data_IF_184354825354
#
_entry.id   IF_184354825354
#
_cell.length_a   1.000
_cell.length_b   1.000
_cell.length_c   1.000
_cell.angle_alpha   90.00
_cell.angle_beta   90.00
_cell.angle_gamma   90.00
#
_symmetry.space_group_name_H-M   'P 1'
#
loop_
_entity.id
_entity.type
_entity.pdbx_description
1 polymer ?
#
# COMPACT_ATOMS: atom_id res chain seq x y z
N UNK A 1 15.68 -19.48 -15.11
CA UNK A 1 14.28 -19.49 -16.19
C UNK A 1 13.15 -18.83 -15.56
N UNK A 2 12.98 -17.74 -15.42
CA UNK A 2 11.81 -17.06 -14.83
C UNK A 2 10.48 -17.49 -14.98
N UNK A 3 9.30 -17.88 -14.45
CA UNK A 3 8.18 -17.87 -15.02
C UNK A 3 7.46 -16.78 -15.51
N UNK A 4 6.12 -17.31 -16.50
CA UNK A 4 5.99 -16.08 -17.01
C UNK A 4 4.74 -15.37 -16.33
N UNK A 5 4.78 -14.34 -16.87
CA UNK A 5 3.58 -12.86 -16.38
C UNK A 5 1.92 -13.56 -15.81
N UNK A 6 1.62 -13.68 -15.39
CA UNK A 6 0.43 -14.19 -14.49
C UNK A 6 -0.44 -13.73 -15.63
N UNK A 7 -1.65 -14.55 -16.06
CA UNK A 7 -2.92 -14.52 -17.04
C UNK A 7 -3.65 -13.36 -16.19
N UNK A 8 -4.00 -11.90 -17.06
CA UNK A 8 -4.88 -11.06 -16.29
C UNK A 8 -6.22 -11.49 -15.68
N UNK A 9 -6.70 -10.71 -14.38
CA UNK A 9 -8.09 -11.06 -13.97
C UNK A 9 -9.23 -11.13 -15.60
N UNK A 10 -8.90 -9.56 -16.29
CA UNK A 10 -9.39 -10.10 -17.46
C UNK A 10 -9.89 -11.25 -18.28
N UNK A 11 -8.37 -11.37 -18.94
CA UNK A 11 -8.26 -12.59 -19.92
C UNK A 11 -8.66 -14.01 -19.10
N UNK A 12 -8.49 -13.99 -17.70
CA UNK A 12 -8.80 -15.64 -17.26
C UNK A 12 -10.78 -14.98 -17.09
N UNK A 13 -11.27 -13.91 -16.72
CA UNK A 13 -12.64 -14.31 -17.58
C UNK A 13 -12.67 -14.24 -18.45
N UNK A 14 -12.57 -14.00 -20.09
CA UNK A 14 -12.35 -14.43 -21.19
C UNK A 14 -12.56 -15.70 -21.23
N UNK A 15 -11.78 -16.30 -20.53
CA UNK A 15 -11.55 -17.59 -20.47
C UNK A 15 -12.72 -18.25 -20.17
N UNK A 16 -13.16 -17.90 -18.87
CA UNK A 16 -14.58 -18.72 -17.88
C UNK A 16 -16.13 -18.35 -19.27
N UNK A 17 -15.49 -16.96 -19.68
CA UNK A 17 -16.66 -16.77 -20.82
C UNK A 17 -16.81 -17.57 -21.66
N UNK A 18 -15.48 -17.83 -22.50
CA UNK A 18 -15.39 -18.92 -23.82
C UNK A 18 -15.50 -20.56 -23.58
N UNK A 19 -15.35 -21.06 -21.75
CA UNK A 19 -15.82 -21.97 -22.07
C UNK A 19 -17.89 -22.56 -21.38
N UNK A 20 -18.16 -21.17 -21.12
CA UNK A 20 -19.68 -21.02 -21.15
C UNK A 20 -19.92 -21.12 -22.60
N UNK A 21 -19.66 -20.37 -23.45
CA UNK A 21 -19.89 -20.53 -24.96
C UNK A 21 -19.60 -21.11 -25.55
N UNK A 22 -19.00 -22.50 -25.02
CA UNK A 22 -18.63 -23.76 -25.63
C UNK A 22 -17.38 -23.37 -26.85
N UNK A 23 -16.66 -23.03 -26.89
CA UNK A 23 -15.58 -22.07 -27.29
C UNK A 23 -14.54 -22.91 -27.83
N UNK A 24 -14.07 -23.42 -28.98
CA UNK A 24 -12.64 -23.98 -29.00
C UNK A 24 -11.29 -23.42 -28.00
N UNK A 25 -10.68 -24.43 -27.29
CA UNK A 25 -9.99 -23.99 -26.76
C UNK A 25 -8.74 -23.43 -27.33
N UNK A 26 -7.83 -24.35 -28.64
CA UNK A 26 -6.86 -22.99 -29.50
C UNK A 26 -7.46 -21.51 -29.94
N UNK A 27 -9.02 -20.96 -29.65
CA UNK A 27 -9.34 -20.37 -30.27
C UNK A 27 -9.00 -18.83 -28.92
N UNK A 28 -9.14 -19.62 -28.05
CA UNK A 28 -9.35 -18.95 -26.70
C UNK A 28 -7.75 -18.52 -26.57
N UNK A 29 -6.92 -19.52 -26.99
CA UNK A 29 -6.19 -19.12 -26.28
C UNK A 29 -5.02 -18.16 -27.25
N UNK A 30 -5.62 -18.14 -28.90
CA UNK A 30 -5.07 -16.71 -29.41
C UNK A 30 -5.97 -15.61 -29.59
N UNK A 31 -7.46 -15.90 -28.88
CA UNK A 31 -7.50 -14.64 -28.24
C UNK A 31 -6.94 -13.88 -27.28
N UNK A 32 -6.48 -14.68 -26.30
CA UNK A 32 -6.11 -14.50 -24.93
C UNK A 32 -4.89 -14.16 -24.74
N UNK A 33 -3.83 -14.52 -26.11
CA UNK A 33 -2.56 -14.69 -25.88
C UNK A 33 -1.89 -15.02 -25.07
N UNK A 34 -2.51 -16.72 -24.59
CA UNK A 34 -2.04 -17.43 -23.99
C UNK A 34 -1.62 -19.01 -24.13
N UNK A 35 -1.22 -19.98 -23.41
CA UNK A 35 -0.89 -21.43 -23.89
C UNK A 35 -2.06 -22.31 -24.08
N UNK A 36 -2.32 -23.01 -24.24
CA UNK A 36 -3.06 -24.03 -24.43
C UNK A 36 -3.30 -24.34 -22.86
N UNK A 37 -2.02 -24.83 -22.31
CA UNK A 37 -2.20 -25.47 -20.88
C UNK A 37 -2.64 -24.34 -19.77
N UNK A 38 -2.27 -23.08 -20.09
CA UNK A 38 -3.14 -22.45 -19.07
C UNK A 38 -4.56 -22.32 -18.80
N UNK A 39 -5.29 -22.10 -20.32
CA UNK A 39 -6.18 -22.45 -20.33
C UNK A 39 -7.38 -23.63 -19.70
N UNK A 40 -6.43 -24.62 -19.95
CA UNK A 40 -6.70 -26.08 -19.32
C UNK A 40 -6.31 -25.42 -18.04
N UNK A 41 -5.87 -25.45 -17.36
CA UNK A 41 -5.32 -25.30 -16.13
C UNK A 41 -6.39 -24.03 -15.04
N UNK A 42 -6.56 -23.11 -15.87
CA UNK A 42 -7.74 -22.26 -15.22
C UNK A 42 -9.31 -22.50 -15.10
N UNK A 43 -9.47 -23.12 -16.52
CA UNK A 43 -10.68 -24.18 -16.61
C UNK A 43 -10.81 -25.60 -15.31
N UNK A 44 -10.14 -26.13 -14.81
CA UNK A 44 -9.82 -27.06 -13.93
C UNK A 44 -10.28 -26.57 -12.44
N UNK A 45 -8.74 -25.09 -12.78
CA UNK A 45 -9.22 -24.62 -11.18
C UNK A 45 -10.51 -24.17 -10.89
N UNK A 46 -11.01 -23.19 -12.17
CA UNK A 46 -12.41 -22.77 -12.03
C UNK A 46 -13.75 -24.09 -11.60
N UNK A 47 -13.74 -24.66 -12.50
CA UNK A 47 -14.28 -25.79 -11.88
C UNK A 47 -14.59 -26.08 -10.66
N UNK A 48 -13.35 -26.40 -9.47
CA UNK A 48 -13.37 -26.69 -8.39
C UNK A 48 -13.25 -25.58 -7.72
N UNK A 49 -12.96 -24.84 -7.91
CA UNK A 49 -13.15 -23.37 -6.79
C UNK A 49 -13.95 -22.72 -7.05
N UNK A 50 -14.94 -22.63 -7.63
CA UNK A 50 -15.84 -21.45 -8.44
C UNK A 50 -14.79 -20.83 -9.24
N UNK A 51 -13.85 -19.81 -8.72
CA UNK A 51 -13.32 -18.94 -8.70
C UNK A 51 -11.86 -18.51 -9.70
N UNK A 52 -11.99 -17.52 -10.92
CA UNK A 52 -10.95 -17.63 -11.89
C UNK A 52 -9.65 -16.90 -11.90
N UNK A 53 -9.87 -16.10 -10.54
CA UNK A 53 -9.11 -15.07 -9.83
C UNK A 53 -7.71 -15.91 -9.65
N UNK A 54 -6.62 -15.26 -9.89
CA UNK A 54 -5.19 -15.71 -9.02
C UNK A 54 -5.00 -15.42 -7.68
N UNK A 55 -4.44 -16.98 -7.19
CA UNK A 55 -3.91 -16.53 -5.80
C UNK A 55 -2.57 -15.85 -5.69
N UNK A 56 -2.17 -15.23 -6.31
CA UNK A 56 -0.68 -14.92 -6.23
C UNK A 56 -0.95 -13.22 -5.08
N UNK A 57 -1.95 -13.03 -4.69
CA UNK A 57 -2.75 -12.55 -3.50
C UNK A 57 -1.25 -12.83 -2.43
N UNK A 58 -0.23 -11.59 -1.91
CA UNK A 58 0.62 -11.81 -1.02
C UNK A 58 1.15 -12.89 -1.06
N UNK A 59 1.61 -13.24 -2.11
CA UNK A 59 3.29 -13.41 -2.96
C UNK A 59 4.17 -13.16 -2.62
N UNK A 60 5.32 -13.01 -2.08
CA UNK A 60 6.17 -12.50 -2.26
C UNK A 60 7.01 -12.90 -0.50
N UNK A 61 8.59 -12.13 -0.03
CA UNK A 61 8.82 -12.25 1.39
C UNK A 61 7.75 -11.49 2.26
N UNK A 62 7.61 -12.20 3.53
CA UNK A 62 7.23 -11.60 4.93
C UNK A 62 7.49 -10.02 4.98
N UNK A 63 6.78 -9.06 5.11
CA UNK A 63 7.53 -8.01 5.60
C UNK A 63 8.19 -8.43 7.36
N UNK A 64 9.34 -7.65 7.65
CA UNK A 64 10.05 -8.03 9.19
C UNK A 64 9.08 -7.26 9.98
N UNK A 65 8.65 -6.33 10.15
CA UNK A 65 7.81 -5.80 10.98
C UNK A 65 6.14 -6.24 10.53
N UNK A 66 5.76 -7.10 11.13
CA UNK A 66 4.39 -7.98 11.41
C UNK A 66 3.37 -6.99 12.34
N UNK A 67 2.09 -7.19 12.61
CA UNK A 67 1.10 -6.15 12.98
C UNK A 67 1.17 -5.83 13.85
N UNK A 68 2.05 -6.81 15.19
CA UNK A 68 2.00 -6.43 16.60
C UNK A 68 3.43 -5.52 16.63
N UNK A 69 4.40 -5.65 15.85
CA UNK A 69 5.46 -4.65 15.53
C UNK A 69 4.66 -3.43 15.35
N UNK A 70 4.35 -2.73 14.17
CA UNK A 70 3.20 -1.96 13.85
C UNK A 70 2.48 -1.44 15.08
N UNK A 71 1.54 -2.11 15.77
CA UNK A 71 1.17 -0.96 17.05
C UNK A 71 1.75 -0.90 18.91
N UNK A 72 3.23 -1.53 18.34
CA UNK A 72 3.87 -1.03 19.19
C UNK A 72 5.06 0.13 18.79
N UNK A 73 5.46 0.39 17.59
CA UNK A 73 5.76 1.57 16.72
C UNK A 73 4.62 2.65 16.60
N UNK A 74 3.65 2.37 16.67
CA UNK A 74 2.34 3.36 16.82
C UNK A 74 2.59 3.65 18.21
N UNK A 75 2.35 3.10 19.00
CA UNK A 75 2.66 3.50 20.40
C UNK A 75 3.28 4.37 21.02
N UNK A 76 4.60 3.72 20.24
CA UNK A 76 5.75 4.61 20.72
C UNK A 76 6.28 5.90 20.09
N UNK A 77 5.50 5.85 19.24
CA UNK A 77 5.46 7.61 18.15
C UNK A 77 4.33 8.31 18.79
N UNK A 78 3.41 8.03 19.49
CA UNK A 78 2.45 8.49 20.11
C UNK A 78 3.02 8.82 21.26
N UNK A 79 3.52 8.00 22.16
CA UNK A 79 4.16 8.72 23.13
C UNK A 79 5.46 9.70 23.05
N UNK A 80 5.74 9.65 22.37
CA UNK A 80 6.73 10.95 21.87
C UNK A 80 7.29 11.54 20.29
N UNK A 81 5.96 12.01 19.34
CA UNK A 81 5.86 12.64 18.61
C UNK A 81 7.29 13.37 17.94
N UNK A 82 8.17 13.49 18.33
CA UNK A 82 8.97 14.20 18.23
C UNK A 82 10.36 14.05 17.81
N UNK A 83 10.62 12.77 18.44
CA UNK A 83 10.93 11.10 18.10
C UNK A 83 11.85 11.14 16.80
N UNK A 84 13.31 11.33 16.48
CA UNK A 84 13.90 10.48 14.95
C UNK A 84 13.95 9.30 14.92
N UNK A 85 13.48 9.20 13.77
CA UNK A 85 13.58 7.46 13.12
C UNK A 85 14.72 6.42 14.01
N UNK A 86 15.90 6.71 13.98
CA UNK A 86 16.74 6.71 14.74
C UNK A 86 16.97 6.13 16.49
N UNK A 87 15.67 6.98 16.72
CA UNK A 87 15.56 6.82 18.21
C UNK A 87 14.30 6.19 18.84
N UNK A 88 13.20 6.31 17.69
CA UNK A 88 12.39 5.21 17.46
C UNK A 88 12.78 3.71 17.26
N UNK A 89 14.13 3.63 16.63
CA UNK A 89 14.68 2.38 16.09
C UNK A 89 15.12 1.87 17.30
N UNK A 90 16.06 2.25 18.20
CA UNK A 90 16.38 1.81 18.92
C UNK A 90 15.67 1.50 20.09
N UNK A 91 14.74 2.32 20.47
CA UNK A 91 13.59 1.80 21.34
C UNK A 91 12.95 0.77 21.29
N UNK A 92 12.51 0.61 20.04
CA UNK A 92 12.02 -0.77 19.70
C UNK A 92 12.78 -1.91 19.60
N UNK A 93 14.19 -2.03 18.72
CA UNK A 93 15.05 -2.99 19.55
C UNK A 93 15.32 -3.33 20.68
N UNK A 94 14.79 -2.35 21.58
CA UNK A 94 15.45 -2.75 23.15
C UNK A 94 14.32 -3.74 23.68
N UNK A 95 13.26 -3.90 22.91
CA UNK A 95 12.18 -4.73 23.34
C UNK A 95 11.81 -5.85 22.47
N UNK A 96 12.70 -6.05 21.44
CA UNK A 96 12.56 -7.24 20.62
C UNK A 96 13.51 -8.11 19.79
N UNK A 97 14.04 -9.10 19.89
CA UNK A 97 15.42 -10.09 19.49
C UNK A 97 14.98 -9.87 17.72
N UNK A 98 14.43 -9.10 17.17
CA UNK A 98 14.53 -8.73 15.61
C UNK A 98 15.62 -7.15 15.82
N UNK A 99 16.55 -7.19 15.32
CA UNK A 99 17.33 -6.21 14.52
C UNK A 99 16.21 -6.06 13.02
N UNK A 100 16.00 -4.52 13.42
CA UNK A 100 15.17 -3.64 11.86
C UNK A 100 16.41 -2.32 11.65
N UNK A 101 16.55 -2.36 10.40
CA UNK A 101 16.95 -1.24 10.14
C UNK A 101 16.28 0.19 10.48
N UNK A 102 16.62 1.25 9.96
CA UNK A 102 15.78 2.65 10.21
C UNK A 102 15.17 3.04 9.25
N UNK A 103 15.88 2.72 8.11
CA UNK A 103 14.93 2.57 6.87
C UNK A 103 13.68 1.94 6.62
N UNK A 104 13.81 0.55 7.18
CA UNK A 104 11.94 -0.14 8.01
C UNK A 104 11.51 0.09 8.56
N UNK A 105 11.64 0.96 9.88
CA UNK A 105 11.56 2.02 10.45
C UNK A 105 10.50 2.76 9.72
N UNK A 106 11.16 3.48 9.21
CA UNK A 106 10.23 4.45 8.51
C UNK A 106 9.73 4.16 7.26
N UNK A 107 9.61 3.75 6.51
CA UNK A 107 8.65 2.95 5.26
C UNK A 107 7.40 2.29 5.89
N UNK A 108 7.82 1.40 7.12
CA UNK A 108 6.45 0.90 8.49
C UNK A 108 5.69 2.12 8.63
N UNK A 109 6.33 3.57 9.30
CA UNK A 109 5.67 4.29 9.64
C UNK A 109 4.90 5.51 8.46
N UNK A 110 5.25 5.07 7.10
CA UNK A 110 4.91 6.08 6.24
C UNK A 110 3.93 4.72 5.89
N UNK A 111 4.05 3.44 5.69
CA UNK A 111 2.78 2.76 4.97
C UNK A 111 1.67 3.19 6.31
N UNK A 112 2.05 3.04 7.68
CA UNK A 112 0.68 3.66 8.89
C UNK A 112 0.29 4.78 8.44
N UNK A 113 0.82 5.51 7.77
CA UNK A 113 0.47 7.24 7.49
C UNK A 113 0.87 8.16 8.52
N UNK A 114 1.97 7.26 9.36
CA UNK A 114 2.61 8.22 10.24
C UNK A 114 3.59 9.47 9.57
N UNK A 115 4.19 10.29 9.59
CA UNK A 115 5.21 11.54 9.02
C UNK A 115 5.30 12.46 9.78
N UNK A 116 6.34 13.10 9.92
CA UNK A 116 7.26 14.21 10.68
C UNK A 116 5.86 15.31 10.04
N UNK A 117 5.29 16.07 10.88
CA UNK A 117 4.71 17.15 10.91
C UNK A 117 4.90 18.52 11.57
N UNK A 118 5.62 19.25 10.57
CA UNK A 118 5.99 20.81 10.77
C UNK A 118 5.07 21.23 11.41
N UNK A 119 5.27 22.32 12.19
CA UNK A 119 4.20 22.93 12.82
C UNK A 119 4.22 24.51 11.75
N UNK A 120 3.10 24.53 11.94
CA UNK A 120 2.76 25.97 10.58
C UNK A 120 3.17 26.90 11.06
N UNK A 121 4.35 27.73 10.51
CA UNK A 121 5.47 28.65 11.05
C UNK A 121 4.43 29.84 11.30
N UNK A 122 3.22 29.93 10.52
CA UNK A 122 2.25 31.25 10.53
C UNK A 122 1.36 31.28 11.21
N UNK A 123 0.62 32.08 12.26
CA UNK A 123 -0.47 31.43 13.02
C UNK A 123 -1.66 31.72 11.92
N UNK A 124 -3.16 30.89 12.16
CA UNK A 124 -3.61 31.14 11.52
C UNK A 124 -5.02 32.53 11.56
N UNK A 125 -4.20 33.70 10.44
CA UNK A 125 -5.10 34.87 10.72
C UNK A 125 -6.61 34.59 11.14
N UNK A 126 -7.37 34.94 11.68
CA UNK A 126 -8.92 34.68 11.93
C UNK A 126 -9.38 36.11 11.11
N UNK A 127 -10.61 36.39 10.84
CA UNK A 127 -11.21 37.70 9.73
C UNK A 127 -10.98 38.71 10.56
N UNK A 128 -11.06 38.94 12.35
CA UNK A 128 -10.45 39.91 13.12
C UNK A 128 -9.06 40.42 12.76
N UNK A 129 -8.35 39.49 13.04
CA UNK A 129 -6.42 39.65 12.84
C UNK A 129 -6.17 40.54 11.70
N UNK A 130 -7.13 40.18 10.73
CA UNK A 130 -7.09 40.27 8.83
C UNK A 130 -7.46 41.87 8.76
N UNK A 131 -8.75 42.39 9.37
CA UNK A 131 -9.53 43.61 9.56
C UNK A 131 -8.57 44.61 10.45
N UNK A 132 -7.70 44.23 11.71
CA UNK A 132 -7.09 45.10 12.32
C UNK A 132 -5.71 45.70 11.52
N UNK A 133 -5.04 44.24 10.65
CA UNK A 133 -3.98 44.60 9.99
C UNK A 133 -4.74 46.07 8.71
N UNK A 134 -5.59 45.67 8.35
CA UNK A 134 -6.11 46.62 7.36
C UNK A 134 -6.04 47.50 7.62
N UNK A 135 -6.75 48.13 9.14
CA UNK A 135 -7.30 49.08 9.84
C UNK A 135 -5.67 49.86 9.77
N UNK A 136 -4.98 49.23 10.76
CA UNK A 136 -3.72 49.67 10.71
C UNK A 136 -3.38 49.93 9.79
N UNK A 137 -2.83 49.43 8.68
CA UNK A 137 -2.07 49.81 7.26
C UNK A 137 -3.06 51.31 6.36
N UNK A 138 -4.13 51.31 6.70
CA UNK A 138 -4.69 52.51 6.19
C UNK A 138 -4.56 53.84 7.02
N UNK A 139 -4.88 53.32 8.76
CA UNK A 139 -4.00 54.48 9.60
C UNK A 139 -2.68 55.16 9.79
N UNK A 140 -2.14 54.31 8.82
CA UNK A 140 -0.35 54.53 8.74
C UNK A 140 -0.15 54.75 7.06
N UNK A 141 -0.84 55.08 6.49
CA UNK A 141 -0.73 55.29 5.22
C UNK A 141 -0.02 56.86 5.35
N UNK A 142 0.77 57.25 4.90
CA UNK A 142 1.41 58.60 4.75
C UNK A 142 0.58 59.51 3.48
#
# INVERSE_FOLDING_TARGET
MGKAADVSEFDRGQIAMSRRLETIITETARLVDCSRSAIVSIHAKWIYDGDTGSRRQGVGRPRVIKEKGRRRLSRLVKQNWRQTVAQLRAQYSAGTSASVSEHTVQRTLLDMGLCRRRPTSVPLLTKRHRQQRLQSTREHRD
#
